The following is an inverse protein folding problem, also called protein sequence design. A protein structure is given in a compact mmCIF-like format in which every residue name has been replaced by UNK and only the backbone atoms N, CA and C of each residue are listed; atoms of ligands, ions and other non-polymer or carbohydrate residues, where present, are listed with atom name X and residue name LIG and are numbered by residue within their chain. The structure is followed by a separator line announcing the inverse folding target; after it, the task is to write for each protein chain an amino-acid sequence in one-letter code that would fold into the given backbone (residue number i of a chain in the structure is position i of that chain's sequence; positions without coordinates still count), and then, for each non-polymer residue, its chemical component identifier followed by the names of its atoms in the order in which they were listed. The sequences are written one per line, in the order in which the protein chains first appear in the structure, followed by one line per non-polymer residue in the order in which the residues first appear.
data_IF_650580382796
#
_entry.id   IF_650580382796
#
_cell.length_a   1.000
_cell.length_b   1.000
_cell.length_c   1.000
_cell.angle_alpha   90.00
_cell.angle_beta   90.00
_cell.angle_gamma   90.00
#
_symmetry.space_group_name_H-M   'P 1'
#
loop_
_entity.id
_entity.type
_entity.pdbx_description
1 polymer ?
#
# COMPACT_ATOMS: atom_id res chain seq x y z
N UNK A 1 -13.26 1.76 12.29
CA UNK A 1 -13.98 0.80 12.17
C UNK A 1 -13.39 -0.41 12.51
N UNK A 2 -14.17 -1.50 12.74
CA UNK A 2 -13.96 -2.89 13.23
C UNK A 2 -13.18 -3.42 12.11
N UNK A 3 -12.53 -4.76 12.80
CA UNK A 3 -11.62 -5.51 12.02
C UNK A 3 -12.89 -6.23 10.88
N UNK A 4 -13.69 -7.01 11.53
CA UNK A 4 -14.83 -7.43 10.73
C UNK A 4 -15.62 -6.82 9.81
N UNK A 5 -15.88 -5.62 9.84
CA UNK A 5 -16.45 -4.28 8.97
C UNK A 5 -15.40 -4.24 7.36
N UNK A 6 -13.97 -3.99 8.11
CA UNK A 6 -12.93 -3.80 7.49
C UNK A 6 -12.92 -4.97 6.16
N UNK A 7 -12.82 -6.51 7.02
CA UNK A 7 -12.99 -7.58 6.02
C UNK A 7 -13.94 -7.66 5.12
N UNK A 8 -14.78 -7.77 5.43
CA UNK A 8 -16.24 -7.63 4.45
C UNK A 8 -16.22 -6.57 3.52
N UNK A 9 -15.77 -5.05 3.87
CA UNK A 9 -15.59 -4.33 2.57
C UNK A 9 -14.87 -4.66 2.00
N UNK A 10 -13.37 -5.64 2.20
CA UNK A 10 -12.16 -6.19 1.75
C UNK A 10 -13.01 -6.67 0.44
N UNK A 11 -13.83 -8.34 0.96
CA UNK A 11 -14.36 -9.21 0.24
C UNK A 11 -15.47 -8.93 -0.51
N UNK A 12 -16.17 -7.49 -0.63
CA UNK A 12 -16.76 -6.96 -1.60
C UNK A 12 -16.45 -6.47 -3.17
N UNK A 13 -14.71 -5.41 -2.64
CA UNK A 13 -13.78 -5.22 -2.83
C UNK A 13 -13.36 -5.85 -4.04
N UNK A 14 -12.91 -7.15 -3.93
CA UNK A 14 -12.22 -8.45 -4.60
C UNK A 14 -13.25 -8.76 -5.42
N UNK A 15 -14.58 -8.89 -5.31
CA UNK A 15 -15.62 -9.08 -5.84
C UNK A 15 -16.07 -8.44 -6.80
N UNK A 16 -16.11 -7.25 -7.07
CA UNK A 16 -16.23 -5.96 -8.07
C UNK A 16 -14.75 -6.21 -8.99
N UNK A 17 -13.57 -6.09 -8.41
CA UNK A 17 -12.14 -6.26 -9.19
C UNK A 17 -12.13 -7.46 -10.58
N UNK A 18 -11.09 -7.11 -11.34
CA UNK A 18 -11.35 -8.15 -12.53
C UNK A 18 -10.87 -9.68 -11.85
N UNK A 19 -11.06 -10.60 -12.02
CA UNK A 19 -10.64 -11.76 -11.66
C UNK A 19 -9.67 -12.61 -11.60
N UNK A 20 -9.36 -12.59 -9.89
CA UNK A 20 -7.81 -12.83 -10.39
C UNK A 20 -7.71 -14.09 -9.28
N UNK A 21 -8.42 -15.24 -9.17
CA UNK A 21 -8.88 -15.85 -8.16
C UNK A 21 -7.91 -16.26 -7.04
N UNK A 22 -6.25 -17.24 -7.60
CA UNK A 22 -5.38 -17.46 -6.89
C UNK A 22 -4.92 -16.33 -5.96
N UNK A 23 -5.00 -14.92 -6.67
CA UNK A 23 -4.47 -13.39 -6.10
C UNK A 23 -5.25 -13.09 -5.17
N UNK A 24 -6.43 -12.78 -5.02
CA UNK A 24 -7.68 -12.43 -4.24
C UNK A 24 -7.84 -13.68 -3.15
N UNK A 25 -7.69 -15.00 -3.06
CA UNK A 25 -7.67 -16.38 -2.14
C UNK A 25 -6.23 -15.85 -1.62
N UNK A 26 -5.34 -15.61 -2.24
CA UNK A 26 -4.17 -15.59 -1.02
C UNK A 26 -4.16 -14.19 -0.19
N UNK A 27 -4.64 -13.11 -0.71
CA UNK A 27 -5.07 -11.71 -0.17
C UNK A 27 -5.81 -12.41 0.76
N UNK A 28 -7.31 -13.23 0.83
CA UNK A 28 -8.05 -13.19 2.15
C UNK A 28 -7.76 -14.22 2.75
N UNK A 29 -6.24 -15.13 2.15
CA UNK A 29 -5.90 -15.96 3.48
C UNK A 29 -4.77 -15.15 4.30
N UNK A 30 -4.09 -14.02 3.57
CA UNK A 30 -3.32 -13.30 4.60
C UNK A 30 -3.86 -11.58 4.81
N UNK A 31 -5.55 -12.11 5.28
CA UNK A 31 -6.09 -11.16 6.22
C UNK A 31 -6.36 -11.59 7.73
N UNK A 32 -5.16 -11.68 8.33
CA UNK A 32 -5.04 -12.56 9.40
C UNK A 32 -5.27 -11.14 10.78
N UNK A 33 -6.49 -11.53 11.36
CA UNK A 33 -7.00 -10.53 12.33
C UNK A 33 -5.82 -10.11 13.63
N UNK A 34 -4.66 -10.82 13.92
CA UNK A 34 -4.31 -10.61 14.39
C UNK A 34 -3.14 -9.59 14.28
N UNK A 35 -2.50 -9.63 13.07
CA UNK A 35 -1.26 -8.92 12.38
C UNK A 35 -2.21 -8.05 12.52
N UNK A 36 -3.02 -7.51 11.44
CA UNK A 36 -3.91 -6.62 11.19
C UNK A 36 -3.87 -5.73 12.37
N UNK A 37 -4.63 -6.30 13.15
CA UNK A 37 -4.88 -5.25 14.45
C UNK A 37 -3.92 -4.63 14.80
N UNK A 38 -2.91 -5.83 15.25
CA UNK A 38 -1.56 -4.90 16.26
C UNK A 38 -0.96 -3.68 14.90
N UNK A 39 -1.04 -4.21 13.66
CA UNK A 39 0.19 -3.23 12.41
C UNK A 39 -0.69 -1.77 12.40
N UNK A 40 -2.29 -2.11 12.63
CA UNK A 40 -2.99 -1.07 12.34
C UNK A 40 -3.27 0.26 13.66
N UNK A 41 -3.23 -0.86 14.68
CA UNK A 41 -2.91 -0.49 16.30
C UNK A 41 -1.25 0.88 16.16
N UNK A 42 -0.39 0.20 15.59
CA UNK A 42 0.64 0.57 16.05
C UNK A 42 1.22 2.08 15.12
N UNK A 43 -0.14 1.76 13.83
CA UNK A 43 0.28 3.30 13.09
C UNK A 43 -0.61 4.02 13.51
N UNK A 44 -1.69 3.60 14.17
CA UNK A 44 -2.82 4.57 14.91
C UNK A 44 -2.23 5.02 16.14
N UNK A 45 -1.24 4.49 17.02
CA UNK A 45 -0.84 5.20 17.69
C UNK A 45 0.43 6.02 17.76
N UNK A 46 1.25 5.82 16.21
CA UNK A 46 1.91 6.39 15.86
C UNK A 46 1.69 7.75 15.35
N UNK A 47 0.38 7.82 14.70
CA UNK A 47 -0.19 9.16 14.19
C UNK A 47 -0.86 10.16 15.55
N UNK A 48 -1.40 9.15 16.61
CA UNK A 48 -2.02 10.37 17.65
C UNK A 48 -1.00 10.70 18.56
N UNK A 49 0.22 10.03 18.55
CA UNK A 49 1.54 10.73 19.21
C UNK A 49 2.55 11.51 18.31
N UNK A 50 1.92 11.73 16.95
CA UNK A 50 2.54 12.82 16.16
C UNK A 50 4.17 12.36 15.58
N UNK A 51 4.37 11.47 15.58
CA UNK A 51 4.90 10.85 14.76
C UNK A 51 4.25 10.20 12.90
N UNK A 52 5.10 10.66 12.44
CA UNK A 52 5.10 10.71 11.13
C UNK A 52 4.85 9.33 10.36
N UNK A 53 3.63 9.04 9.42
CA UNK A 53 3.65 8.14 8.57
C UNK A 53 3.60 8.47 7.33
N UNK A 54 4.48 8.17 6.38
CA UNK A 54 4.18 8.02 4.61
C UNK A 54 3.69 7.23 4.08
N UNK A 55 3.16 7.58 3.20
CA UNK A 55 2.25 6.82 2.69
C UNK A 55 2.64 7.13 0.73
N UNK A 56 2.66 5.51 0.12
CA UNK A 56 3.34 6.28 -0.97
C UNK A 56 2.68 4.21 -1.95
N UNK A 57 2.03 4.79 -3.15
CA UNK A 57 1.82 3.26 -3.97
C UNK A 57 2.16 2.97 -5.32
N UNK A 58 2.08 2.12 -5.81
CA UNK A 58 2.10 1.49 -7.70
C UNK A 58 3.77 2.01 -7.88
N UNK A 59 4.53 1.60 -7.11
CA UNK A 59 5.68 2.33 -7.22
C UNK A 59 6.65 1.68 -8.71
N UNK A 60 5.95 0.27 -8.62
CA UNK A 60 6.09 -0.41 -10.32
C UNK A 60 7.95 -0.42 -10.25
N UNK A 61 8.90 -0.07 -9.15
CA UNK A 61 10.00 -0.23 -9.30
C UNK A 61 10.70 -1.31 -10.38
N UNK A 62 11.01 -0.82 -11.61
CA UNK A 62 11.72 -1.84 -12.23
C UNK A 62 11.20 -2.05 -13.97
N UNK A 63 9.86 -1.41 -14.03
CA UNK A 63 9.04 -1.15 -15.14
C UNK A 63 8.88 -0.41 -15.81
N UNK A 64 9.51 -0.62 -17.16
CA UNK A 64 9.98 0.71 -17.74
C UNK A 64 8.66 1.05 -18.35
N UNK A 65 7.63 -0.38 -18.82
CA UNK A 65 6.35 0.43 -19.87
C UNK A 65 5.68 1.30 -18.74
N UNK A 66 5.91 1.52 -17.69
CA UNK A 66 4.72 2.33 -16.46
C UNK A 66 4.90 3.67 -17.24
N UNK A 67 6.11 4.09 -17.23
CA UNK A 67 6.86 5.12 -17.92
C UNK A 67 5.68 6.02 -19.05
N UNK A 68 5.56 5.04 -19.91
CA UNK A 68 4.65 5.85 -21.25
C UNK A 68 3.09 5.71 -20.69
N UNK A 69 3.16 4.60 -19.95
CA UNK A 69 1.37 4.14 -19.79
C UNK A 69 0.79 5.02 -18.70
N UNK A 70 1.98 5.84 -17.55
CA UNK A 70 0.96 7.07 -16.84
C UNK A 70 1.80 8.22 -17.18
N UNK A 71 2.35 8.29 -18.03
CA UNK A 71 3.41 9.17 -18.47
C UNK A 71 4.37 9.89 -17.41
N UNK A 72 4.91 9.33 -16.73
CA UNK A 72 5.63 9.43 -15.93
C UNK A 72 6.94 10.27 -16.51
N UNK A 73 7.36 11.72 -15.96
CA UNK A 73 8.43 12.27 -15.90
C UNK A 73 9.69 11.42 -16.15
N UNK A 74 10.19 10.45 -16.88
CA UNK A 74 11.37 9.65 -17.03
C UNK A 74 11.59 9.03 -18.49
N UNK A 75 12.72 9.39 -18.77
CA UNK A 75 13.11 8.60 -20.34
C UNK A 75 13.04 7.61 -20.26
N UNK A 76 14.22 6.60 -19.06
CA UNK A 76 14.04 5.19 -18.57
C UNK A 76 13.88 4.85 -17.01
N UNK A 77 13.88 3.76 -17.06
CA UNK A 77 13.64 2.63 -15.93
C UNK A 77 14.60 3.22 -14.88
N UNK A 78 16.09 3.30 -15.22
CA UNK A 78 17.00 3.62 -14.13
C UNK A 78 16.60 4.82 -13.74
N UNK A 79 16.49 5.97 -14.28
CA UNK A 79 16.23 6.96 -14.13
C UNK A 79 15.25 7.18 -12.93
N UNK A 80 14.02 6.62 -13.77
CA UNK A 80 12.52 6.64 -12.68
C UNK A 80 12.87 5.90 -11.28
N UNK A 81 13.77 5.08 -11.05
CA UNK A 81 14.26 3.98 -10.26
C UNK A 81 15.09 4.79 -9.03
N UNK A 82 15.95 5.31 -9.21
CA UNK A 82 16.99 6.24 -8.83
C UNK A 82 16.41 7.89 -8.23
N UNK A 83 15.13 8.48 -8.71
CA UNK A 83 14.36 9.15 -8.49
C UNK A 83 12.99 9.07 -7.29
N UNK A 84 12.97 7.57 -7.27
CA UNK A 84 12.01 6.72 -6.46
C UNK A 84 12.66 6.52 -5.16
N UNK A 85 14.10 6.04 -5.50
CA UNK A 85 15.20 6.03 -4.33
C UNK A 85 15.40 7.18 -3.68
N UNK A 86 15.77 8.64 -4.16
CA UNK A 86 15.76 9.48 -3.42
C UNK A 86 14.68 10.27 -2.66
N UNK A 87 13.36 9.95 -3.01
CA UNK A 87 12.58 10.34 -2.61
C UNK A 87 12.12 9.60 -1.26
N UNK A 88 12.36 8.75 -1.02
CA UNK A 88 12.12 7.24 -0.04
C UNK A 88 12.91 7.33 0.54
N UNK A 89 14.12 7.86 0.31
CA UNK A 89 15.43 8.01 1.10
C UNK A 89 14.97 9.33 2.53
N UNK A 90 14.00 9.63 2.14
CA UNK A 90 14.22 10.97 2.72
C UNK A 90 13.11 10.39 4.15
N UNK A 91 12.27 9.65 4.19
CA UNK A 91 11.50 8.63 5.24
C UNK A 91 12.93 8.72 6.37
N UNK A 92 12.43 8.75 7.68
CA UNK A 92 13.96 8.76 8.57
C UNK A 92 13.77 7.33 9.16
N UNK A 93 14.83 6.86 10.15
CA UNK A 93 14.58 5.16 10.32
C UNK A 93 13.64 5.06 11.62
N UNK A 94 13.16 5.94 12.22
CA UNK A 94 12.22 5.62 12.88
C UNK A 94 10.54 5.73 12.57
N UNK A 95 10.28 6.85 11.40
CA UNK A 95 9.31 6.83 10.81
C UNK A 95 8.53 5.72 10.26
N UNK A 96 7.39 5.67 9.82
CA UNK A 96 6.55 4.84 8.86
C UNK A 96 6.47 5.11 7.66
N UNK A 97 6.55 4.07 6.77
CA UNK A 97 6.52 3.65 5.87
C UNK A 97 5.80 2.81 5.12
N UNK A 98 4.34 3.49 4.71
CA UNK A 98 3.00 2.35 4.39
C UNK A 98 3.20 2.56 2.58
N UNK A 99 3.39 1.20 2.09
CA UNK A 99 3.78 1.38 0.59
C UNK A 99 2.11 0.92 0.66
N UNK A 100 1.56 1.43 -0.40
CA UNK A 100 -0.15 1.06 -0.69
C UNK A 100 -0.32 -0.12 -1.83
N UNK A 101 0.76 -1.02 -2.08
CA UNK A 101 0.52 -2.23 -3.20
C UNK A 101 1.48 -1.43 -4.57
N UNK A 102 2.14 -2.44 -5.21
CA UNK A 102 2.34 -2.63 -6.53
C UNK A 102 3.48 -2.25 -6.48
N UNK A 103 4.79 -2.68 -6.02
CA UNK A 103 5.84 -2.39 -5.27
C UNK A 103 6.59 -2.70 -6.35
N UNK A 104 7.18 -3.68 -7.19
CA UNK A 104 7.97 -3.93 -8.15
C UNK A 104 7.60 -5.19 -9.30
N UNK A 105 7.84 -4.25 -10.22
CA UNK A 105 7.67 -5.31 -11.73
C UNK A 105 8.69 -5.28 -12.19
N UNK A 106 9.93 -5.10 -12.19
CA UNK A 106 11.09 -5.63 -12.55
C UNK A 106 12.07 -6.51 -12.47
N UNK A 107 13.05 -7.00 -12.10
CA UNK A 107 14.12 -7.78 -11.07
C UNK A 107 13.91 -7.39 -10.14
N UNK A 108 13.27 -9.02 -9.12
CA UNK A 108 13.47 -8.89 -7.99
C UNK A 108 13.96 -8.53 -6.89
N UNK A 109 15.69 -8.94 -7.21
CA UNK A 109 16.81 -9.33 -6.37
C UNK A 109 17.13 -7.60 -6.79
N UNK A 110 17.19 -6.78 -7.41
CA UNK A 110 17.48 -5.63 -7.42
C UNK A 110 16.27 -4.82 -6.85
N UNK A 111 15.07 -5.04 -7.00
CA UNK A 111 14.01 -4.09 -6.69
C UNK A 111 14.42 -4.34 -4.83
N UNK A 112 14.60 -5.73 -4.32
CA UNK A 112 14.87 -5.80 -2.89
C UNK A 112 16.05 -5.49 -1.88
N UNK A 113 17.09 -5.31 -2.97
CA UNK A 113 18.20 -4.71 -2.85
C UNK A 113 17.56 -3.17 -2.62
N UNK A 114 16.97 -2.39 -3.40
CA UNK A 114 16.82 -1.12 -3.07
C UNK A 114 15.96 -0.98 -2.16
N UNK A 115 14.44 -1.76 -2.14
CA UNK A 115 13.94 -1.45 -0.83
C UNK A 115 14.49 -1.55 0.54
N UNK A 116 15.49 -2.44 0.67
CA UNK A 116 16.33 -2.63 2.03
C UNK A 116 17.11 -1.33 2.42
N UNK A 117 17.54 -0.92 1.15
CA UNK A 117 19.07 0.47 1.13
C UNK A 117 17.76 1.68 1.89
N UNK A 118 15.87 1.35 1.86
CA UNK A 118 14.91 2.94 2.48
C UNK A 118 14.88 2.39 3.73
N UNK A 119 15.68 3.65 4.17
CA UNK A 119 15.11 3.99 5.39
C UNK A 119 13.50 3.65 6.15
N UNK A 120 13.39 3.64 7.64
CA UNK A 120 12.11 3.90 8.17
C UNK A 120 11.41 1.80 8.53
N UNK A 121 10.67 2.14 9.06
CA UNK A 121 9.48 1.05 9.49
C UNK A 121 8.19 0.60 8.02
N UNK A 122 8.87 -0.19 7.61
CA UNK A 122 8.07 -0.75 6.56
C UNK A 122 6.35 -1.53 6.52
N UNK A 123 5.55 -1.13 6.23
CA UNK A 123 4.47 -1.71 6.29
C UNK A 123 4.61 -2.21 4.55
N UNK A 124 3.60 -3.07 3.93
CA UNK A 124 3.58 -3.80 2.34
C UNK A 124 1.56 -3.78 2.41
N UNK A 125 0.81 -3.15 2.12
CA UNK A 125 -0.45 -3.09 1.97
C UNK A 125 -0.62 -3.54 0.45
N UNK A 126 -1.19 -5.12 0.54
CA UNK A 126 -0.50 -5.63 -1.00
C UNK A 126 -1.44 -5.23 -2.17
N UNK A 127 -1.02 -4.72 -3.10
CA UNK A 127 -1.60 -4.82 -4.84
C UNK A 127 -1.55 -6.18 -4.96
N UNK A 128 -2.20 -6.14 -6.35
CA UNK A 128 -2.32 -7.43 -7.08
C UNK A 128 -0.64 -7.59 -8.42
N UNK A 129 0.31 -6.94 -8.27
CA UNK A 129 1.08 -6.93 -8.82
C UNK A 129 2.24 -7.42 -7.86
N UNK A 130 1.99 -7.45 -6.42
CA UNK A 130 3.10 -8.43 -5.82
C UNK A 130 2.50 -9.66 -5.46
N UNK A 131 1.84 -10.44 -5.83
CA UNK A 131 1.45 -11.63 -6.30
C UNK A 131 1.57 -12.28 -7.33
N UNK A 132 2.11 -13.39 -7.48
CA UNK A 132 2.14 -14.13 -8.72
C UNK A 132 1.14 -14.53 -9.28
N UNK A 133 0.96 -14.93 -10.75
CA UNK A 133 -0.34 -15.66 -11.10
C UNK A 133 -1.17 -16.91 -10.16
N UNK A 134 -0.22 -17.59 -10.02
CA UNK A 134 -0.59 -19.05 -9.16
C UNK A 134 -0.65 -18.47 -7.57
N UNK A 135 -0.90 -17.04 -7.48
CA UNK A 135 -0.97 -16.49 -5.82
C UNK A 135 0.10 -16.32 -4.78
N UNK A 136 1.01 -16.70 -5.12
CA UNK A 136 2.49 -16.66 -4.85
C UNK A 136 2.50 -15.46 -4.71
N UNK A 137 2.39 -14.87 -2.88
CA UNK A 137 3.60 -13.30 -2.59
C UNK A 137 4.57 -13.76 -2.49
N UNK A 138 5.53 -12.28 -3.28
CA UNK A 138 6.94 -12.03 -3.46
C UNK A 138 7.43 -11.54 -1.88
N UNK A 139 6.67 -11.22 -0.87
CA UNK A 139 7.60 -10.31 -0.33
C UNK A 139 7.47 -10.58 1.47
N UNK A 140 7.00 -12.55 1.73
CA UNK A 140 6.71 -12.60 3.41
C UNK A 140 7.84 -13.10 3.64
N UNK A 141 8.63 -13.85 2.82
CA UNK A 141 9.74 -13.96 3.36
C UNK A 141 11.18 -12.98 3.05
N UNK A 142 10.89 -11.82 3.11
CA UNK A 142 12.29 -10.82 2.51
C UNK A 142 12.67 -10.34 3.86
N UNK A 143 13.79 -10.47 4.20
CA UNK A 143 14.47 -10.23 5.00
C UNK A 143 15.77 -8.98 5.27
N UNK A 144 16.26 -8.22 6.32
CA UNK A 144 16.58 -7.13 5.77
C UNK A 144 18.44 -7.71 6.43
N UNK A 145 19.55 -7.25 5.69
CA UNK A 145 21.02 -7.54 5.92
C UNK A 145 21.06 -8.56 6.92
N UNK A 146 20.66 -8.25 8.50
CA UNK A 146 21.06 -8.40 9.77
C UNK A 146 20.09 -9.68 9.92
N UNK A 147 19.19 -10.05 8.93
CA UNK A 147 17.46 -11.62 9.25
C UNK A 147 16.74 -11.03 9.39
N UNK A 148 16.51 -10.42 10.57
CA UNK A 148 15.38 -9.77 10.60
C UNK A 148 14.16 -9.57 9.30
N UNK A 149 12.93 -9.40 9.50
CA UNK A 149 11.82 -8.83 8.20
C UNK A 149 12.08 -7.85 7.59
N UNK A 150 12.15 -7.40 6.55
CA UNK A 150 12.11 -6.66 5.91
C UNK A 150 11.02 -5.08 5.80
N UNK A 151 9.77 -6.09 6.09
CA UNK A 151 8.43 -5.15 6.43
C UNK A 151 7.97 -5.43 8.12
N UNK A 152 7.46 -4.60 8.53
CA UNK A 152 7.14 -4.84 9.71
C UNK A 152 6.03 -5.76 9.74
N UNK A 153 5.00 -5.42 8.34
CA UNK A 153 4.21 -6.32 8.35
C UNK A 153 3.53 -6.61 6.22
N UNK A 154 2.88 -7.28 6.05
CA UNK A 154 2.46 -7.66 4.64
C UNK A 154 1.20 -7.65 4.86
N UNK A 155 -0.03 -7.20 4.47
CA UNK A 155 -1.42 -7.51 4.55
C UNK A 155 -2.11 -7.00 3.74
N UNK A 156 -3.20 -7.79 3.34
CA UNK A 156 -3.76 -7.09 2.39
C UNK A 156 -5.06 -5.38 2.67
N UNK A 157 -5.11 -5.16 3.61
CA UNK A 157 -5.56 -4.13 4.00
C UNK A 157 -5.14 -3.39 6.00
N UNK A 158 -5.40 -2.42 5.76
CA UNK A 158 -5.01 -1.46 7.56
C UNK A 158 -6.75 -1.03 7.67
N UNK A 159 -7.11 -0.94 8.68
CA UNK A 159 -8.15 -0.31 9.29
C UNK A 159 -7.60 0.42 10.81
N UNK A 160 -8.13 1.57 10.97
CA UNK A 160 -8.56 2.21 12.42
C UNK A 160 -9.28 3.37 12.64
N UNK A 161 -9.29 4.27 13.57
CA UNK A 161 -10.20 5.17 13.75
C UNK A 161 -9.34 6.54 13.68
N UNK A 162 -9.92 7.05 12.22
CA UNK A 162 -9.10 8.63 12.80
C UNK A 162 -9.82 9.95 13.54
N UNK A 163 -9.01 10.93 13.29
CA UNK A 163 -9.95 12.21 14.06
C UNK A 163 -10.91 11.68 14.57
N UNK A 164 -12.03 12.81 15.17
CA UNK A 164 -13.20 12.50 15.54
C UNK A 164 -14.21 11.57 15.37
N UNK A 165 -13.19 9.89 15.41
CA UNK A 165 -14.21 8.52 15.04
C UNK A 165 -14.32 7.70 13.27
N UNK A 166 -13.31 8.99 12.69
CA UNK A 166 -13.76 9.02 11.19
C UNK A 166 -13.25 6.92 10.74
N UNK A 167 -13.99 6.63 10.29
CA UNK A 167 -13.83 5.35 10.23
C UNK A 167 -12.35 5.67 8.73
N UNK A 168 -11.20 4.81 9.05
CA UNK A 168 -9.43 5.09 7.88
C UNK A 168 -9.67 3.52 7.48
N UNK A 169 -9.67 3.61 6.16
CA UNK A 169 -9.65 2.09 5.52
C UNK A 169 -8.49 2.20 4.28
N UNK A 170 -7.30 1.19 4.40
CA UNK A 170 -6.19 1.38 3.71
C UNK A 170 -5.99 0.40 2.62
N UNK A 171 -6.24 0.10 1.65
CA UNK A 171 -6.53 -0.58 0.53
C UNK A 171 -5.42 -0.47 -0.98
N UNK A 172 -4.58 -1.26 -1.93
CA UNK A 172 -4.69 -1.29 -2.63
C UNK A 172 -5.55 -0.86 -3.65
N UNK A 173 -6.89 -1.38 -4.00
CA UNK A 173 -8.35 -1.29 -4.42
C UNK A 173 -8.63 -0.08 -3.93
N UNK A 174 -9.26 0.92 -4.57
CA UNK A 174 -9.99 1.58 -3.99
C UNK A 174 -11.43 0.79 -3.63
N UNK A 175 -11.86 1.64 -2.52
CA UNK A 175 -13.27 1.41 -1.51
C UNK A 175 -14.85 1.62 -2.40
N UNK A 176 -14.52 1.34 -3.70
CA UNK A 176 -15.90 1.95 -4.55
C UNK A 176 -16.97 1.31 -4.27
N UNK A 177 -17.25 0.23 -3.23
CA UNK A 177 -18.22 -0.83 -2.96
C UNK A 177 -19.18 -0.08 -1.54
N UNK A 178 -20.68 -0.54 -1.58
CA UNK A 178 -20.98 -0.40 -0.20
C UNK A 178 -20.37 -0.82 1.08
N UNK A 179 -20.39 0.10 2.18
CA UNK A 179 -19.61 -0.43 3.80
C UNK A 179 -20.85 0.21 4.50
N UNK A 180 -20.18 -0.54 5.89
CA UNK A 180 -21.26 0.23 7.32
C UNK A 180 -20.71 1.63 7.56
N UNK A 181 -19.40 2.18 7.37
CA UNK A 181 -18.96 3.34 7.85
C UNK A 181 -20.29 4.68 7.58
N UNK A 182 -20.27 5.11 8.69
CA UNK A 182 -21.04 6.49 7.85
C UNK A 182 -19.59 7.29 7.39
N UNK A 183 -19.25 7.45 7.85
CA UNK A 183 -17.98 8.18 6.89
C UNK A 183 -16.62 7.27 6.98
N UNK A 184 -15.95 7.13 5.41
CA UNK A 184 -14.77 6.31 5.08
C UNK A 184 -14.08 7.16 4.90
N UNK A 185 -12.91 7.28 5.24
CA UNK A 185 -11.91 7.53 4.19
C UNK A 185 -10.76 6.73 3.81
N UNK A 186 -10.64 6.58 2.44
CA UNK A 186 -9.74 5.46 1.83
C UNK A 186 -8.58 5.84 1.38
N UNK A 187 -7.05 5.70 1.84
CA UNK A 187 -6.34 5.02 1.34
C UNK A 187 -5.78 4.57 0.27
N UNK A 188 -5.43 4.91 -0.73
CA UNK A 188 -5.66 3.61 -1.99
C UNK A 188 -4.68 4.09 -2.91
N UNK A 189 -4.26 3.24 -3.87
CA UNK A 189 -3.46 3.11 -5.17
C UNK A 189 -4.48 2.80 -6.17
N UNK A 190 -3.69 1.82 -6.75
CA UNK A 190 -4.27 0.96 -8.17
C UNK A 190 -4.65 1.60 -9.75
N UNK A 191 -5.37 2.93 -9.57
CA UNK A 191 -5.73 4.01 -10.35
C UNK A 191 -5.31 4.17 -11.28
N UNK A 192 -3.64 4.25 -10.57
CA UNK A 192 -2.15 5.32 -11.45
C UNK A 192 -2.87 6.77 -11.29
N UNK A 193 -3.29 7.61 -12.29
CA UNK A 193 -2.99 9.09 -12.42
C UNK A 193 -4.63 9.32 -11.83
N UNK A 194 -5.42 8.43 -11.87
CA UNK A 194 -6.93 8.78 -11.74
C UNK A 194 -7.36 9.25 -10.44
N UNK A 195 -7.94 9.99 -10.11
CA UNK A 195 -8.62 10.58 -8.68
C UNK A 195 -9.80 10.22 -8.85
N UNK A 196 -10.70 9.49 -7.46
CA UNK A 196 -12.24 9.26 -7.77
C UNK A 196 -12.48 10.15 -6.76
N UNK A 197 -13.52 10.89 -7.56
CA UNK A 197 -14.30 12.01 -6.54
C UNK A 197 -15.07 11.75 -5.35
N UNK A 198 -14.99 12.05 -4.20
CA UNK A 198 -15.86 12.47 -3.06
C UNK A 198 -17.44 11.78 -3.23
N UNK A 199 -17.96 10.82 -2.66
CA UNK A 199 -18.57 10.52 -2.82
C UNK A 199 -19.65 11.20 -1.05
N UNK A 200 -20.61 10.99 -0.57
CA UNK A 200 -21.36 11.54 0.40
C UNK A 200 -21.01 10.12 1.84
N UNK A 201 -20.36 9.42 1.42
CA UNK A 201 -19.92 8.32 2.39
C UNK A 201 -18.30 8.37 2.30
N UNK A 202 -18.00 8.37 1.62
CA UNK A 202 -16.61 8.00 1.14
C UNK A 202 -15.82 9.26 0.48
N UNK A 203 -14.24 9.65 1.70
CA UNK A 203 -13.37 10.55 0.81
C UNK A 203 -12.20 9.44 0.17
N UNK A 204 -11.94 9.48 -1.26
CA UNK A 204 -11.00 8.41 -1.25
C UNK A 204 -9.35 9.68 -1.64
N UNK A 205 -8.09 8.67 -1.41
CA UNK A 205 -6.98 9.66 -1.19
C UNK A 205 -5.97 8.52 -2.00
N UNK A 206 -5.86 9.02 -3.02
CA UNK A 206 -5.18 7.79 -4.16
C UNK A 206 -4.13 8.16 -3.40
N UNK A 207 -2.87 7.63 -2.93
CA UNK A 207 -1.71 7.59 -2.72
C UNK A 207 -0.29 7.27 -3.66
N UNK A 208 -1.02 6.73 -4.87
CA UNK A 208 -0.18 6.25 -5.71
C UNK A 208 0.79 7.17 -6.49
N UNK A 209 2.18 7.04 -6.63
CA UNK A 209 3.01 7.94 -7.04
C UNK A 209 2.72 8.94 -8.13
N UNK A 210 1.64 8.21 -9.33
CA UNK A 210 1.13 8.09 -10.39
C UNK A 210 0.61 10.03 -9.89
N UNK A 211 -0.08 10.35 -9.13
CA UNK A 211 -0.41 11.45 -8.37
C UNK A 211 0.51 12.32 -7.57
N UNK A 212 0.78 11.67 -6.82
CA UNK A 212 1.39 12.78 -5.86
C UNK A 212 2.81 13.22 -5.96
N UNK A 213 3.68 12.08 -7.52
CA UNK A 213 5.08 12.31 -7.56
C UNK A 213 5.73 12.13 -6.36
N UNK A 214 5.25 11.38 -4.98
CA UNK A 214 6.02 11.61 -3.92
C UNK A 214 5.86 11.13 -2.39
N UNK A 215 5.59 11.47 -1.68
CA UNK A 215 5.59 10.68 -0.88
C UNK A 215 4.24 11.28 0.28
N UNK A 216 2.94 10.80 0.75
CA UNK A 216 1.89 12.00 1.94
C UNK A 216 2.63 11.54 3.01
N UNK A 217 2.53 12.88 3.93
CA UNK A 217 2.83 12.25 5.00
C UNK A 217 1.85 12.87 5.48
N UNK A 218 1.06 11.67 6.92
CA UNK A 218 0.32 11.93 7.42
C UNK A 218 0.95 13.00 8.80
#
# INVERSE_FOLDING_TARGET
MTYDDALELFKRLLATERARPQVHGTMLALANPALIGRISLSLQEALDGGERVWMTSDLHVGHGNIIDYCNRPFAEVTGMNRHLQAQLAKVQPREWLVIVGDLAMGDHDEAMAWIRSIPGRKVLVLGNHDLKRNGRCLYLDEQTPDGSPLFEAVVPFLHWQGVGGQAVFVSHYPATVDHKAERLLNYHGHLHREVLPATQRTHFVNVGWDVTQGLLCL
#
